data_IF_448752318624
#
_entry.id   IF_448752318624
#
_cell.length_a   1.000
_cell.length_b   1.000
_cell.length_c   1.000
_cell.angle_alpha   90.00
_cell.angle_beta   90.00
_cell.angle_gamma   90.00
#
_symmetry.space_group_name_H-M   'P 1'
#
loop_
_entity.id
_entity.type
_entity.pdbx_description
1 polymer ?
#
# COMPACT_ATOMS: atom_id res chain seq x y z
N UNK A 1 4.70 20.72 17.17
CA UNK A 1 4.94 19.79 16.26
C UNK A 1 6.56 19.63 15.50
N UNK A 2 6.95 18.34 14.83
CA UNK A 2 8.29 18.80 14.13
C UNK A 2 8.05 19.47 12.88
N UNK A 3 9.00 20.27 12.48
CA UNK A 3 8.50 20.98 10.96
C UNK A 3 8.67 19.71 9.71
N UNK A 4 7.59 20.13 9.12
CA UNK A 4 7.97 19.12 7.73
C UNK A 4 9.41 19.36 7.08
N UNK A 5 9.27 18.49 6.31
CA UNK A 5 10.72 18.32 6.15
C UNK A 5 10.69 17.46 4.70
N UNK A 6 9.96 17.93 3.74
CA UNK A 6 9.28 17.38 2.66
C UNK A 6 9.94 15.88 1.86
N UNK A 7 11.65 15.84 1.44
CA UNK A 7 12.32 14.79 1.01
C UNK A 7 13.04 14.11 2.17
N UNK A 8 12.88 14.32 3.53
CA UNK A 8 13.30 13.74 4.47
C UNK A 8 12.01 12.60 5.04
N UNK A 9 10.95 13.15 5.31
CA UNK A 9 9.89 12.71 5.86
C UNK A 9 9.99 11.48 4.46
N UNK A 10 9.67 11.75 3.17
CA UNK A 10 9.19 10.57 2.16
C UNK A 10 9.94 9.42 2.15
N UNK A 11 11.56 9.79 2.19
CA UNK A 11 12.53 8.94 2.65
C UNK A 11 12.62 8.12 3.96
N UNK A 12 11.90 8.69 4.62
CA UNK A 12 11.65 7.65 6.04
C UNK A 12 10.06 7.17 6.12
N UNK A 13 9.51 7.47 5.15
CA UNK A 13 8.32 7.02 5.08
C UNK A 13 8.62 5.82 4.14
N UNK A 14 9.83 5.89 3.18
CA UNK A 14 9.67 4.82 1.97
C UNK A 14 10.48 3.57 2.80
N UNK A 15 11.54 4.11 4.01
CA UNK A 15 12.28 2.79 4.51
C UNK A 15 10.99 1.69 5.71
N UNK A 16 9.86 2.63 6.09
CA UNK A 16 8.93 2.27 6.63
C UNK A 16 8.12 1.35 5.93
N UNK A 17 7.70 1.53 4.50
CA UNK A 17 7.07 0.81 3.28
C UNK A 17 7.78 -0.20 3.01
N UNK A 18 8.99 -0.46 2.99
CA UNK A 18 9.97 -0.96 2.58
C UNK A 18 10.02 -2.57 3.63
N UNK A 19 9.58 -2.09 4.86
CA UNK A 19 9.49 -3.06 5.78
C UNK A 19 8.72 -3.68 6.31
N UNK A 20 7.31 -2.75 6.56
CA UNK A 20 6.42 -3.06 7.22
C UNK A 20 4.96 -2.70 6.27
N UNK A 21 5.31 -2.30 5.18
CA UNK A 21 4.11 -2.01 3.57
C UNK A 21 3.44 -2.86 3.30
N UNK A 22 2.74 -2.53 2.76
CA UNK A 22 1.62 -2.77 1.74
C UNK A 22 1.30 -2.49 0.55
N UNK A 23 1.51 -2.73 -0.54
CA UNK A 23 0.64 -2.19 -1.80
C UNK A 23 -0.14 -2.99 -2.49
N UNK A 24 -1.45 -3.27 -2.27
CA UNK A 24 -2.40 -4.23 -2.97
C UNK A 24 -3.46 -3.35 -3.97
N UNK A 25 -3.85 -4.14 -5.01
CA UNK A 25 -5.57 -3.33 -5.47
C UNK A 25 -6.50 -4.19 -4.94
N UNK A 26 -7.16 -3.71 -3.77
CA UNK A 26 -8.14 -4.28 -3.62
C UNK A 26 -9.56 -3.96 -4.16
N UNK A 27 -10.49 -5.16 -3.77
CA UNK A 27 -11.81 -5.52 -4.10
C UNK A 27 -12.59 -5.39 -3.33
N UNK A 28 -13.81 -3.94 -3.88
CA UNK A 28 -14.98 -4.47 -3.27
C UNK A 28 -16.06 -4.97 -3.92
N UNK A 29 -16.48 -5.93 -3.32
CA UNK A 29 -17.40 -6.82 -3.42
C UNK A 29 -18.67 -6.10 -3.71
N UNK A 30 -19.00 -5.38 -2.37
CA UNK A 30 -20.31 -4.61 -2.75
C UNK A 30 -20.30 -3.44 -4.03
N UNK A 31 -19.31 -2.84 -4.13
CA UNK A 31 -19.69 -1.94 -5.59
C UNK A 31 -18.96 -2.53 -6.52
N UNK A 32 -18.39 -3.95 -6.66
CA UNK A 32 -17.77 -4.32 -8.04
C UNK A 32 -16.72 -3.90 -8.34
N UNK A 33 -15.65 -2.83 -7.60
CA UNK A 33 -14.94 -1.94 -8.22
C UNK A 33 -13.51 -2.23 -7.39
N UNK A 34 -12.49 -1.92 -8.14
CA UNK A 34 -11.28 -1.92 -7.87
C UNK A 34 -10.73 -0.55 -7.56
N UNK A 35 -9.71 -0.63 -6.67
CA UNK A 35 -8.73 0.56 -5.80
C UNK A 35 -7.60 0.31 -5.63
N UNK A 36 -6.65 1.21 -5.79
CA UNK A 36 -4.99 1.32 -5.28
C UNK A 36 -5.53 1.77 -3.80
N UNK A 37 -4.71 0.91 -2.92
CA UNK A 37 -4.35 1.29 -1.64
C UNK A 37 -2.87 0.83 -0.77
N UNK A 38 -2.49 1.93 -0.08
CA UNK A 38 -1.37 1.23 0.46
C UNK A 38 -1.85 1.21 1.75
N UNK A 39 -0.82 0.47 2.77
CA UNK A 39 -1.26 0.47 4.13
C UNK A 39 -0.01 0.00 5.12
N UNK A 40 0.19 0.48 6.07
CA UNK A 40 1.25 0.00 7.47
C UNK A 40 0.84 -0.36 8.53
N UNK A 41 0.93 -1.61 9.40
CA UNK A 41 0.13 -2.09 9.99
C UNK A 41 1.61 -2.33 11.24
N UNK A 42 1.60 -1.58 12.09
CA UNK A 42 2.75 -2.04 13.40
C UNK A 42 2.40 -2.04 14.86
N UNK A 43 2.95 -2.47 15.52
CA UNK A 43 3.02 -1.69 17.00
C UNK A 43 3.32 -0.78 17.79
N UNK A 44 3.98 0.19 17.04
CA UNK A 44 4.20 1.47 17.26
C UNK A 44 3.27 2.67 16.76
N UNK A 45 2.33 2.87 17.77
CA UNK A 45 1.23 3.55 17.55
C UNK A 45 2.22 5.34 17.15
N UNK A 46 2.70 6.02 17.93
CA UNK A 46 3.66 6.93 17.14
C UNK A 46 4.24 7.19 15.94
N UNK A 47 4.60 6.12 15.27
CA UNK A 47 5.21 5.58 13.78
C UNK A 47 4.17 6.01 12.41
N UNK A 48 2.91 5.10 13.46
CA UNK A 48 1.60 5.11 12.18
C UNK A 48 0.84 6.40 12.52
N UNK A 49 0.74 7.20 13.75
CA UNK A 49 0.34 8.37 13.71
C UNK A 49 1.05 9.54 12.83
N UNK A 50 2.20 9.32 12.91
CA UNK A 50 3.16 10.18 12.14
C UNK A 50 3.09 10.19 11.05
N UNK A 51 2.51 8.87 10.14
CA UNK A 51 2.53 8.57 8.53
C UNK A 51 0.89 9.73 8.61
N UNK A 52 -0.20 8.85 9.61
CA UNK A 52 -1.60 9.61 8.94
C UNK A 52 -1.09 11.40 9.41
N UNK A 53 -0.41 12.01 10.04
CA UNK A 53 -0.15 13.44 10.05
C UNK A 53 0.14 13.85 8.93
N UNK A 54 1.73 12.94 8.28
CA UNK A 54 1.88 13.22 6.86
C UNK A 54 1.30 13.24 5.67
N UNK A 55 0.30 12.23 5.56
CA UNK A 55 -0.06 11.65 4.48
C UNK A 55 -1.70 11.34 4.85
N UNK A 56 -2.88 11.98 5.29
CA UNK A 56 -4.05 11.84 5.86
C UNK A 56 -4.93 11.06 5.23
N UNK A 57 -4.76 9.89 5.50
CA UNK A 57 -5.55 8.39 5.26
C UNK A 57 -7.07 8.47 5.44
N UNK A 58 -7.38 6.97 5.90
CA UNK A 58 -8.41 6.63 6.97
C UNK A 58 -7.68 7.07 8.27
N UNK A 59 -8.90 7.54 9.28
CA UNK A 59 -8.62 7.29 10.49
C UNK A 59 -7.40 6.27 11.08
N UNK A 60 -6.97 6.03 12.10
CA UNK A 60 -5.86 5.54 12.15
C UNK A 60 -6.51 4.33 12.89
N UNK A 61 -6.19 3.06 12.91
CA UNK A 61 -7.53 2.04 13.40
C UNK A 61 -6.64 0.93 14.53
N UNK A 62 -7.14 1.01 15.16
CA UNK A 62 -6.37 -0.45 16.31
C UNK A 62 -6.92 -1.77 15.45
N UNK A 63 -5.97 -2.40 15.66
CA UNK A 63 -6.49 -3.82 15.09
C UNK A 63 -6.05 -5.10 16.28
N UNK A 64 -6.90 -5.89 16.87
CA UNK A 64 -7.04 -6.85 17.75
C UNK A 64 -7.71 -8.03 16.89
N UNK A 65 -6.45 -9.07 16.98
CA UNK A 65 -6.71 -10.28 16.41
C UNK A 65 -6.91 -11.67 17.82
N UNK A 66 -8.54 -11.41 17.41
CA UNK A 66 -9.28 -12.13 18.97
C UNK A 66 -8.56 -13.96 19.23
N UNK A 67 -8.00 -14.26 17.78
CA UNK A 67 -7.81 -15.64 18.15
C UNK A 67 -6.60 -16.23 18.29
N UNK A 68 -5.49 -15.28 18.61
CA UNK A 68 -4.24 -15.47 18.90
C UNK A 68 -4.31 -14.44 20.56
N UNK A 69 -4.00 -15.03 21.92
CA UNK A 69 -3.60 -14.05 22.93
C UNK A 69 -2.45 -13.70 22.75
N UNK A 70 -1.18 -14.65 21.81
CA UNK A 70 0.26 -14.31 21.72
C UNK A 70 0.65 -12.92 21.01
N UNK A 71 -0.24 -12.50 20.37
CA UNK A 71 -0.31 -11.53 19.35
C UNK A 71 -1.05 -9.81 19.98
N UNK A 72 0.27 -9.36 19.77
CA UNK A 72 0.37 -8.04 20.59
C UNK A 72 -0.45 -7.23 19.62
N UNK A 73 -1.34 -6.07 20.40
CA UNK A 73 -2.65 -5.32 19.35
C UNK A 73 -1.37 -4.58 18.11
N UNK A 74 -1.95 -3.95 17.36
CA UNK A 74 -1.54 -3.48 16.00
C UNK A 74 -2.42 -2.20 15.72
N UNK A 75 -1.41 -1.14 14.94
CA UNK A 75 -2.24 0.27 14.69
C UNK A 75 -2.10 0.60 12.99
N UNK A 76 -2.58 0.31 12.58
CA UNK A 76 -3.03 0.23 11.28
C UNK A 76 -3.00 1.69 10.52
N UNK A 77 -2.67 2.36 9.73
CA UNK A 77 -2.36 3.68 8.29
C UNK A 77 -2.73 2.78 7.32
N UNK A 78 -3.45 3.68 6.28
CA UNK A 78 -3.93 3.24 5.20
C UNK A 78 -4.47 4.57 4.30
N UNK A 79 -4.10 4.56 2.94
CA UNK A 79 -4.42 5.33 2.37
C UNK A 79 -4.86 4.91 0.64
N UNK A 80 -5.99 5.11 0.40
CA UNK A 80 -6.86 4.62 -0.75
C UNK A 80 -6.89 5.74 -2.04
N UNK A 81 -7.38 5.02 -3.54
CA UNK A 81 -7.98 5.91 -4.25
C UNK A 81 -6.65 6.70 -5.00
N UNK A 82 -7.12 8.35 -5.05
CA UNK A 82 -5.68 9.15 -5.82
C UNK A 82 -4.90 9.30 -5.00
N UNK A 83 -4.78 9.49 -3.47
CA UNK A 83 -4.07 9.87 -2.73
C UNK A 83 -3.34 8.53 -2.37
N UNK A 84 -3.48 7.80 -2.45
CA UNK A 84 -2.13 6.05 -2.61
C UNK A 84 -1.54 6.23 -3.72
N UNK A 85 -1.68 6.33 -4.90
CA UNK A 85 -1.21 7.34 -6.11
C UNK A 85 0.18 8.38 -5.79
N UNK A 86 -0.64 9.32 -5.45
CA UNK A 86 0.11 10.53 -4.94
C UNK A 86 1.24 10.16 -3.66
N UNK A 87 0.95 9.33 -2.61
CA UNK A 87 1.48 9.07 -2.08
C UNK A 87 3.33 8.10 -2.50
N UNK A 88 2.44 7.11 -3.36
CA UNK A 88 3.63 6.51 -4.13
C UNK A 88 4.52 7.34 -4.72
N UNK A 89 4.08 8.36 -5.33
CA UNK A 89 4.98 9.06 -6.63
C UNK A 89 5.96 9.62 -5.58
N UNK A 90 5.86 10.13 -4.46
CA UNK A 90 6.86 10.93 -3.48
C UNK A 90 7.94 10.01 -3.21
N UNK A 91 7.27 8.26 -2.55
CA UNK A 91 8.15 7.68 -1.80
C UNK A 91 9.21 6.88 -2.97
N UNK A 92 8.39 6.65 -3.92
CA UNK A 92 9.29 5.88 -4.84
C UNK A 92 11.28 6.25 -5.50
N UNK A 93 11.26 7.31 -4.95
CA UNK A 93 12.52 7.67 -5.62
C UNK A 93 13.61 7.01 -3.97
N UNK A 94 12.96 6.84 -3.00
CA UNK A 94 13.25 6.23 -2.10
C UNK A 94 13.59 4.31 -1.89
N UNK A 95 12.37 4.36 -2.15
CA UNK A 95 12.07 2.59 -1.90
C UNK A 95 13.12 1.50 -2.67
N UNK A 96 13.69 0.96 -2.01
CA UNK A 96 14.58 -0.37 -2.73
C UNK A 96 13.56 -1.38 -2.74
N UNK A 97 13.58 -1.84 -1.24
CA UNK A 97 12.80 -3.59 -1.57
C UNK A 97 11.53 -3.70 -2.40
N UNK A 98 10.57 -2.61 -1.94
CA UNK A 98 9.41 -2.55 -2.97
C UNK A 98 8.82 -1.60 -4.60
N UNK A 99 10.13 -0.97 -4.73
CA UNK A 99 10.28 -0.18 -5.71
C UNK A 99 9.60 -0.86 -7.20
N UNK A 100 9.88 -2.27 -7.50
CA UNK A 100 9.24 -2.79 -8.83
C UNK A 100 7.84 -2.78 -8.27
N UNK A 101 7.15 -3.26 -7.08
CA UNK A 101 5.56 -3.10 -7.03
C UNK A 101 5.43 -1.83 -6.78
N UNK A 102 5.93 -0.80 -6.76
CA UNK A 102 5.80 0.48 -6.45
C UNK A 102 5.43 1.01 -7.64
N UNK A 103 6.36 0.80 -8.86
CA UNK A 103 6.22 0.90 -10.04
C UNK A 103 4.98 0.87 -11.34
N UNK A 104 4.66 -1.00 -10.48
CA UNK A 104 3.52 -1.39 -11.21
C UNK A 104 2.53 -1.04 -10.59
N UNK A 105 2.19 -0.52 -9.03
CA UNK A 105 1.30 -0.01 -9.01
C UNK A 105 0.75 1.34 -8.99
N UNK A 106 1.86 2.07 -9.81
CA UNK A 106 1.80 3.72 -10.55
C UNK A 106 0.98 3.58 -11.51
N UNK A 107 1.16 2.04 -12.28
CA UNK A 107 0.19 1.96 -13.73
C UNK A 107 -1.49 1.77 -13.37
N UNK A 108 -1.61 1.59 -12.42
CA UNK A 108 -3.42 1.79 -12.49
C UNK A 108 -4.08 2.73 -13.14
N UNK A 109 -4.97 2.17 -13.41
CA UNK A 109 -5.98 3.42 -14.98
C UNK A 109 -6.70 3.87 -13.69
N UNK A 110 -6.34 5.02 -12.92
CA UNK A 110 -7.52 5.97 -11.91
C UNK A 110 -7.70 6.97 -12.85
N UNK A 111 -7.20 7.61 -13.61
CA UNK A 111 -7.70 8.72 -14.74
C UNK A 111 -8.62 8.02 -15.83
N UNK A 112 -8.75 7.28 -15.57
CA UNK A 112 -9.75 6.45 -16.58
C UNK A 112 -11.20 6.30 -15.39
N UNK A 113 -11.27 6.94 -14.49
CA UNK A 113 -12.49 6.28 -13.82
C UNK A 113 -13.75 7.19 -14.08
N UNK A 114 -14.88 6.85 -14.55
CA UNK A 114 -15.96 7.46 -15.07
C UNK A 114 -16.43 8.45 -13.80
N UNK A 115 -16.84 9.65 -14.24
CA UNK A 115 -17.64 10.73 -13.28
C UNK A 115 -18.84 9.93 -12.86
N UNK A 116 -19.28 10.17 -11.64
CA UNK A 116 -20.57 9.81 -10.63
C UNK A 116 -21.43 9.15 -11.91
N UNK A 117 -22.27 7.95 -11.53
CA UNK A 117 -23.10 7.42 -12.44
C UNK A 117 -22.62 6.49 -13.98
N UNK A 118 -21.30 6.81 -14.08
CA UNK A 118 -20.78 6.11 -15.65
C UNK A 118 -20.80 4.42 -15.18
N UNK A 119 -20.77 3.51 -15.57
CA UNK A 119 -19.83 2.01 -15.48
C UNK A 119 -19.15 2.35 -16.25
N UNK A 120 -17.75 1.85 -15.32
CA UNK A 120 -16.19 1.83 -16.18
C UNK A 120 -16.16 0.85 -17.53
N UNK A 121 -15.71 1.11 -18.48
CA UNK A 121 -15.91 0.00 -19.40
C UNK A 121 -14.97 -1.55 -19.08
N UNK A 122 -15.36 -2.12 -19.69
CA UNK A 122 -14.50 -3.72 -19.21
C UNK A 122 -13.39 -3.86 -19.14
N UNK A 123 -12.37 -2.93 -20.41
CA UNK A 123 -11.19 -2.85 -20.59
C UNK A 123 -10.06 -2.48 -19.58
N UNK A 124 -10.94 -0.95 -18.43
CA UNK A 124 -10.33 -0.66 -17.68
C UNK A 124 -10.39 -1.34 -16.33
N UNK A 125 -11.83 -2.08 -16.45
CA UNK A 125 -11.92 -3.32 -15.02
C UNK A 125 -11.08 -4.70 -15.50
N UNK A 126 -10.31 -5.43 -16.81
CA UNK A 126 -9.94 -5.96 -16.98
C UNK A 126 -8.11 -5.57 -16.75
N UNK A 127 -8.05 -4.17 -16.84
CA UNK A 127 -6.52 -3.78 -16.61
C UNK A 127 -6.43 -3.77 -14.67
N UNK A 128 -7.17 -3.12 -14.46
CA UNK A 128 -7.47 -2.98 -13.03
C UNK A 128 -6.84 -4.23 -12.50
N UNK A 129 -7.73 -5.57 -12.90
CA UNK A 129 -7.38 -6.58 -12.38
C UNK A 129 -6.03 -7.29 -12.43
N UNK A 130 -5.63 -7.20 -13.59
CA UNK A 130 -4.54 -7.52 -14.29
C UNK A 130 -3.42 -7.17 -13.35
N UNK A 131 -3.08 -5.70 -12.82
CA UNK A 131 -2.14 -5.45 -11.97
C UNK A 131 -2.16 -5.99 -10.74
N UNK A 132 -3.85 -5.83 -10.06
CA UNK A 132 -3.68 -6.73 -8.83
C UNK A 132 -3.37 -7.98 -9.10
N UNK A 133 -3.68 -8.74 -10.02
CA UNK A 133 -2.48 -10.43 -10.29
C UNK A 133 -0.69 -10.10 -10.13
N UNK A 134 -0.51 -9.32 -11.15
CA UNK A 134 0.72 -8.92 -11.06
C UNK A 134 1.64 -8.79 -9.81
N UNK A 135 0.68 -7.76 -9.33
CA UNK A 135 1.40 -7.54 -7.94
C UNK A 135 1.07 -8.44 -6.42
N UNK A 136 0.14 -9.61 -6.71
CA UNK A 136 0.56 -10.25 -6.04
C UNK A 136 1.39 -11.93 -6.41
N UNK A 137 1.44 -11.71 -7.78
CA UNK A 137 2.98 -12.37 -8.33
C UNK A 137 4.27 -12.22 -7.85
N UNK A 138 4.71 -10.43 -7.69
CA UNK A 138 5.60 -9.96 -7.21
C UNK A 138 5.97 -10.67 -5.58
N UNK A 139 4.84 -10.34 -4.84
CA UNK A 139 4.94 -10.80 -3.18
C UNK A 139 5.36 -12.30 -3.18
N UNK A 140 4.80 -13.06 -4.13
CA UNK A 140 5.17 -14.66 -4.09
C UNK A 140 6.60 -14.97 -4.35
N UNK A 141 6.95 -14.17 -5.30
CA UNK A 141 8.38 -14.52 -5.74
C UNK A 141 9.44 -13.96 -4.81
N UNK A 142 9.28 -12.86 -3.97
CA UNK A 142 9.98 -12.63 -2.91
C UNK A 142 10.04 -14.01 -1.58
N UNK A 143 9.29 -14.96 -2.08
CA UNK A 143 9.16 -16.21 -1.10
C UNK A 143 10.75 -16.76 -1.73
N UNK A 144 11.65 -16.47 -2.12
CA UNK A 144 12.38 -16.96 -3.05
C UNK A 144 13.71 -16.69 -2.26
N UNK A 145 13.42 -16.48 -1.10
CA UNK A 145 14.31 -16.51 0.17
C UNK A 145 14.85 -17.91 0.96
N UNK A 146 13.58 -18.94 0.26
CA UNK A 146 13.95 -20.35 0.58
C UNK A 146 14.95 -20.98 -0.37
N UNK A 147 15.50 -20.67 -1.50
CA UNK A 147 16.53 -20.67 -2.00
C UNK A 147 17.58 -20.51 -2.18
N UNK A 148 17.89 -19.00 -1.24
CA UNK A 148 19.08 -19.00 -0.44
C UNK A 148 19.39 -19.48 0.49
N UNK A 149 18.95 -19.81 1.85
CA UNK A 149 18.80 -20.91 2.40
C UNK A 149 19.08 -22.58 2.14
N UNK A 150 18.73 -22.45 1.04
CA UNK A 150 19.41 -23.87 0.51
C UNK A 150 20.86 -24.10 -0.12
N UNK A 151 21.65 -22.68 -0.54
CA UNK A 151 22.63 -22.54 -1.03
C UNK A 151 24.02 -22.24 -0.12
N UNK A 152 23.80 -22.35 1.75
CA UNK A 152 24.26 -22.15 2.07
C UNK A 152 25.31 -23.40 3.11
#
# INVERSE_FOLDING_TARGET
MAKAHPGLDAAYAAGILDGEGCLDIHYDKRNNSFYPRVRVEMTQYETVQWLQDRWPGVKVQFVTRKKNLNHSATFRWYVQGPKSLDFIKEVLPFLQAKKQEAELFLQFPYEDTPRKGRKLSMEIVEKRKDIKEQLSGLKTKGKGLLIWSRNI
#
